data_IF_592227250219
#
_entry.id   IF_592227250219
#
_cell.length_a   1.000
_cell.length_b   1.000
_cell.length_c   1.000
_cell.angle_alpha   90.00
_cell.angle_beta   90.00
_cell.angle_gamma   90.00
#
_symmetry.space_group_name_H-M   'P 1'
#
loop_
_entity.id
_entity.type
_entity.pdbx_description
1 polymer ?
#
# COMPACT_ATOMS: atom_id res chain seq x y z
N UNK A 1 10.27 10.46 -3.75
CA UNK A 1 8.76 10.43 -4.47
C UNK A 1 7.90 9.63 -3.68
N UNK A 2 8.84 8.55 -3.27
CA UNK A 2 7.38 7.35 -2.35
C UNK A 2 6.53 8.23 -0.85
N UNK A 3 7.08 9.58 -0.44
CA UNK A 3 6.18 9.94 0.40
C UNK A 3 4.61 10.98 0.06
N UNK A 4 4.85 11.03 -1.66
CA UNK A 4 3.51 12.02 -2.09
C UNK A 4 2.62 10.83 -2.76
N UNK A 5 2.64 9.56 -3.34
CA UNK A 5 2.04 8.71 -4.19
C UNK A 5 1.36 8.01 -2.77
N UNK A 6 1.66 7.93 -1.58
CA UNK A 6 0.98 7.58 -0.26
C UNK A 6 -0.03 8.06 0.47
N UNK A 7 -0.15 9.68 0.05
CA UNK A 7 -0.95 10.75 0.25
C UNK A 7 -2.18 10.80 -0.36
N UNK A 8 -2.04 10.73 -1.62
CA UNK A 8 -2.99 10.93 -2.33
C UNK A 8 -3.81 9.67 -3.70
N UNK A 9 -3.59 8.68 -3.52
CA UNK A 9 -4.39 7.72 -3.70
C UNK A 9 -5.05 6.56 -2.60
N UNK A 10 -6.24 6.77 -2.70
CA UNK A 10 -7.55 5.32 -2.65
C UNK A 10 -8.55 6.23 -3.18
N UNK A 11 -9.22 5.39 -4.15
CA UNK A 11 -10.23 4.53 -3.87
C UNK A 11 -10.79 3.53 -4.48
N UNK A 12 -10.95 2.54 -3.41
CA UNK A 12 -11.62 1.15 -3.64
C UNK A 12 -11.21 0.68 -2.56
N UNK A 13 -11.93 -0.46 -2.42
CA UNK A 13 -12.07 -1.31 -0.78
C UNK A 13 -12.13 -0.56 0.65
N UNK A 14 -11.50 0.47 0.55
CA UNK A 14 -11.60 1.48 1.97
C UNK A 14 -12.65 2.51 1.82
N UNK A 15 -13.06 2.90 1.09
CA UNK A 15 -13.82 3.81 0.88
C UNK A 15 -13.25 5.47 0.27
N UNK A 16 -13.68 6.14 0.59
CA UNK A 16 -12.62 7.76 1.10
C UNK A 16 -11.53 8.04 1.47
N UNK A 17 -11.44 7.24 2.54
CA UNK A 17 -10.16 7.29 3.22
C UNK A 17 -8.77 6.72 2.32
N UNK A 18 -7.79 7.83 2.85
CA UNK A 18 -6.29 7.59 2.23
C UNK A 18 -5.98 6.42 2.90
N UNK A 19 -4.84 6.17 2.40
CA UNK A 19 -4.10 4.72 3.04
C UNK A 19 -3.55 5.26 4.30
N UNK A 20 -3.01 6.87 4.69
CA UNK A 20 -2.59 6.94 5.79
C UNK A 20 -3.93 6.95 6.84
N UNK A 21 -5.03 7.28 6.54
CA UNK A 21 -6.66 7.30 7.24
C UNK A 21 -6.92 5.69 7.88
N UNK A 22 -6.51 4.94 6.75
CA UNK A 22 -7.05 3.16 7.09
C UNK A 22 -5.87 3.26 8.24
N UNK A 23 -4.63 3.42 8.21
CA UNK A 23 -4.01 3.12 9.01
C UNK A 23 -3.97 3.79 10.60
N UNK A 24 -4.45 5.28 10.41
CA UNK A 24 -4.94 5.41 11.51
C UNK A 24 -5.93 5.16 12.43
N UNK A 25 -6.82 4.77 11.80
CA UNK A 25 -8.09 3.86 11.81
C UNK A 25 -7.69 2.29 12.59
N UNK A 26 -6.41 2.11 12.10
CA UNK A 26 -6.36 0.37 12.92
C UNK A 26 -6.65 -0.51 11.85
N UNK A 27 -6.56 -0.03 10.30
CA UNK A 27 -6.74 -1.65 9.30
C UNK A 27 -5.29 -2.02 9.49
N UNK A 28 -5.58 -3.12 8.68
CA UNK A 28 -4.19 -3.99 8.82
C UNK A 28 -3.27 -3.70 7.68
N UNK A 29 -2.05 -3.22 8.18
CA UNK A 29 -0.75 -2.70 7.48
C UNK A 29 -0.60 -3.31 6.04
N UNK A 30 -0.92 -4.83 5.63
CA UNK A 30 -1.03 -5.71 4.53
C UNK A 30 -2.35 -5.33 3.79
N UNK A 31 -3.40 -5.26 4.50
CA UNK A 31 -4.45 -4.75 3.62
C UNK A 31 -4.59 -3.39 3.07
N UNK A 32 -4.03 -2.79 3.33
CA UNK A 32 -3.86 -1.28 3.40
C UNK A 32 -2.79 -1.61 1.89
N UNK A 33 -2.12 -2.18 2.07
CA UNK A 33 -0.74 -2.45 1.04
C UNK A 33 -1.03 -3.33 -0.19
N UNK A 34 -2.27 -4.27 -0.29
CA UNK A 34 -2.59 -4.47 -1.43
C UNK A 34 -4.04 -3.73 -1.94
N UNK A 35 -4.51 -3.37 -1.07
CA UNK A 35 -5.34 -2.39 -1.74
C UNK A 35 -4.32 -0.93 -2.75
N UNK A 36 -3.35 -0.59 -1.85
CA UNK A 36 -2.66 0.62 -3.36
C UNK A 36 -1.98 -0.49 -3.87
N UNK A 37 -1.39 -1.25 -4.06
CA UNK A 37 -1.31 -2.56 -5.15
C UNK A 37 -2.15 -2.38 -5.98
N UNK A 38 -3.34 -2.41 -5.69
CA UNK A 38 -4.69 -2.88 -6.85
C UNK A 38 -5.25 -1.19 -7.46
N UNK A 39 -4.74 -0.11 -6.54
CA UNK A 39 -5.31 1.14 -7.30
C UNK A 39 -4.21 1.24 -7.98
N UNK A 40 -2.99 0.65 -7.66
CA UNK A 40 -2.06 1.19 -8.66
C UNK A 40 -1.63 0.27 -10.21
N UNK A 41 -2.37 -0.74 -9.81
CA UNK A 41 -2.00 -1.80 -11.01
C UNK A 41 -1.16 -2.43 -11.28
N UNK A 42 -0.35 -2.72 -9.83
CA UNK A 42 1.30 -3.47 -9.46
C UNK A 42 0.58 -5.00 -9.66
N UNK A 43 1.70 -5.57 -10.33
CA UNK A 43 1.79 -6.96 -10.80
C UNK A 43 2.11 -7.73 -9.22
N UNK A 44 1.19 -8.96 -9.18
CA UNK A 44 1.56 -9.50 -7.55
C UNK A 44 2.95 -9.82 -7.55
N UNK A 45 3.62 -10.23 -8.33
CA UNK A 45 5.80 -10.54 -8.40
C UNK A 45 5.85 -9.23 -7.90
N UNK A 46 5.60 -8.15 -8.00
CA UNK A 46 6.33 -7.13 -7.74
C UNK A 46 5.75 -6.55 -6.30
N UNK A 47 4.62 -7.14 -5.85
CA UNK A 47 4.06 -6.45 -4.33
C UNK A 47 4.78 -6.37 -3.00
N UNK A 48 5.82 -7.56 -3.39
CA UNK A 48 6.06 -8.32 -2.17
C UNK A 48 7.74 -6.87 -2.02
N UNK A 49 8.16 -6.62 -3.42
CA UNK A 49 9.61 -5.88 -3.70
C UNK A 49 10.41 -7.38 -4.03
N UNK A 50 11.92 -7.02 -4.23
CA UNK A 50 13.06 -8.55 -4.61
C UNK A 50 12.93 -8.73 -3.21
N UNK A 51 12.95 -10.27 -3.12
CA UNK A 51 13.90 -10.78 -2.20
C UNK A 51 15.19 -10.10 -1.66
N UNK A 52 15.27 -9.41 -0.32
CA UNK A 52 16.29 -9.12 -0.03
C UNK A 52 17.38 -9.76 1.20
N UNK A 53 18.27 -10.47 1.12
CA UNK A 53 18.98 -11.37 1.90
C UNK A 53 18.64 -10.27 2.64
N UNK A 54 19.14 -10.39 4.14
CA UNK A 54 19.50 -9.60 4.98
C UNK A 54 20.95 -9.61 5.17
N UNK A 55 21.49 -8.21 5.44
CA UNK A 55 22.84 -8.07 5.33
C UNK A 55 23.22 -8.49 6.53
N UNK A 56 23.78 -9.10 6.66
CA UNK A 56 24.63 -9.76 7.93
C UNK A 56 25.36 -8.48 9.09
#
# INVERSE_FOLDING_TARGET
YARHLARDLVPGDFGDLTAQQALDAGANVREVWLAICRVQDVPVERQLGPDIEPRP
#
